data_IF_368555365997
#
_entry.id   IF_368555365997
#
_cell.length_a   1.000
_cell.length_b   1.000
_cell.length_c   1.000
_cell.angle_alpha   90.00
_cell.angle_beta   90.00
_cell.angle_gamma   90.00
#
_symmetry.space_group_name_H-M   'P 1'
#
loop_
_entity.id
_entity.type
_entity.pdbx_description
1 polymer ?
#
# COMPACT_ATOMS: atom_id res chain seq x y z
N UNK A 1 40.84 2.28 33.24
CA UNK A 1 39.18 2.98 33.19
C UNK A 1 39.03 3.03 31.65
N UNK A 2 38.77 2.45 30.31
CA UNK A 2 38.82 2.27 29.27
C UNK A 2 37.17 2.79 29.25
N UNK A 3 36.71 3.82 28.80
CA UNK A 3 35.19 4.22 28.50
C UNK A 3 35.36 3.71 27.17
N UNK A 4 34.38 2.67 26.97
CA UNK A 4 33.63 1.49 25.72
C UNK A 4 32.88 2.89 24.93
N UNK A 5 33.34 2.89 24.26
CA UNK A 5 32.23 3.63 23.31
C UNK A 5 31.12 2.67 22.73
N UNK A 6 29.76 2.23 22.79
CA UNK A 6 29.04 1.81 22.09
C UNK A 6 28.88 2.58 20.95
N UNK A 7 29.16 1.94 19.96
CA UNK A 7 28.58 1.91 18.97
C UNK A 7 27.44 1.89 18.40
N UNK A 8 26.45 2.77 18.46
CA UNK A 8 24.70 3.14 18.12
C UNK A 8 24.85 2.50 16.76
N UNK A 9 23.63 1.66 16.43
CA UNK A 9 23.17 0.91 15.35
C UNK A 9 23.12 2.23 14.41
N UNK A 10 23.44 2.72 13.43
CA UNK A 10 23.00 3.10 12.13
C UNK A 10 22.04 2.58 11.57
N UNK A 11 20.80 2.93 11.47
CA UNK A 11 19.58 2.82 11.09
C UNK A 11 19.74 2.99 9.76
N UNK A 12 20.40 1.84 8.44
CA UNK A 12 19.82 2.38 6.77
C UNK A 12 18.54 2.21 6.37
N UNK A 13 18.17 3.66 6.72
CA UNK A 13 17.38 4.19 5.68
C UNK A 13 15.85 3.55 5.48
N UNK A 14 15.02 4.78 6.34
CA UNK A 14 13.37 4.35 5.57
C UNK A 14 13.34 4.15 4.11
N UNK A 15 12.69 3.66 4.27
CA UNK A 15 12.25 3.04 2.26
C UNK A 15 11.52 4.43 1.76
N UNK A 16 11.78 5.58 1.66
CA UNK A 16 11.13 6.27 1.41
C UNK A 16 10.58 6.06 -0.15
N UNK A 17 8.99 6.20 0.14
CA UNK A 17 8.52 5.63 -0.92
C UNK A 17 8.92 6.77 -2.47
N UNK A 18 9.17 6.75 -3.52
CA UNK A 18 9.13 7.84 -4.70
C UNK A 18 8.11 8.89 -4.50
N UNK A 19 8.20 10.07 -4.35
CA UNK A 19 6.94 10.87 -4.76
C UNK A 19 6.25 10.56 -6.07
N UNK A 20 5.37 11.43 -6.01
CA UNK A 20 4.67 12.07 -7.38
C UNK A 20 5.02 12.99 -8.26
N UNK A 21 4.98 12.79 -9.28
CA UNK A 21 5.41 14.26 -10.20
C UNK A 21 4.61 15.28 -9.17
N UNK A 22 3.35 15.53 -8.94
CA UNK A 22 2.43 15.99 -8.18
C UNK A 22 3.32 16.67 -6.65
N UNK A 23 3.81 15.41 -5.93
CA UNK A 23 4.12 15.76 -4.90
C UNK A 23 5.33 17.13 -4.90
N UNK A 24 6.26 16.54 -6.09
CA UNK A 24 7.55 17.16 -6.14
C UNK A 24 7.38 18.66 -6.76
N UNK A 25 5.97 18.86 -7.54
CA UNK A 25 5.72 20.39 -8.14
C UNK A 25 5.05 20.99 -7.08
N UNK A 26 4.73 20.03 -5.76
CA UNK A 26 3.98 21.28 -4.54
C UNK A 26 5.03 21.43 -3.69
N UNK A 27 6.01 20.50 -3.52
CA UNK A 27 7.42 20.71 -3.00
C UNK A 27 8.25 21.95 -3.25
N UNK A 28 8.21 21.81 -4.30
CA UNK A 28 9.16 23.73 -4.71
C UNK A 28 8.12 24.48 -5.09
N UNK A 29 7.56 24.34 -4.66
CA UNK A 29 6.23 26.03 -4.30
C UNK A 29 5.94 26.08 -2.58
N UNK A 30 7.06 27.01 -2.97
CA UNK A 30 7.76 28.06 -1.47
C UNK A 30 6.67 28.43 -0.25
N UNK A 31 5.53 29.29 -1.46
CA UNK A 31 4.54 29.77 -1.10
C UNK A 31 3.42 29.03 -0.71
N UNK A 32 3.26 27.72 -1.12
CA UNK A 32 1.88 26.77 -0.69
C UNK A 32 2.89 26.13 0.58
N UNK A 33 4.49 25.67 0.74
CA UNK A 33 4.36 25.08 1.73
C UNK A 33 4.52 25.86 3.38
N UNK A 34 4.59 27.32 2.60
CA UNK A 34 4.59 28.21 3.78
C UNK A 34 3.20 28.14 4.53
N UNK A 35 2.47 28.74 3.43
CA UNK A 35 1.11 28.32 4.14
C UNK A 35 0.29 27.20 4.91
N UNK A 36 0.67 26.37 4.04
CA UNK A 36 0.50 24.71 5.22
C UNK A 36 1.29 24.78 6.13
N UNK A 37 2.29 25.20 6.33
CA UNK A 37 3.08 25.17 7.79
C UNK A 37 2.58 26.36 8.95
N UNK A 38 1.83 27.33 7.85
CA UNK A 38 1.49 28.41 8.74
C UNK A 38 0.04 27.49 9.12
N UNK A 39 -0.84 26.79 8.81
CA UNK A 39 -2.14 26.37 8.98
C UNK A 39 -2.02 25.36 10.19
N UNK A 40 -0.73 24.53 9.77
CA UNK A 40 -0.66 23.46 10.58
C UNK A 40 0.24 23.94 12.09
N UNK A 41 0.52 25.38 12.08
CA UNK A 41 0.98 25.82 13.35
C UNK A 41 -0.18 26.15 14.30
N UNK A 42 -1.00 26.64 13.93
CA UNK A 42 -2.18 27.16 14.59
C UNK A 42 -2.83 25.82 15.41
N UNK A 43 -2.43 24.17 15.15
CA UNK A 43 -3.06 23.01 15.93
C UNK A 43 -2.56 23.11 17.01
N UNK A 44 -2.95 24.35 18.32
CA UNK A 44 -2.85 23.99 19.69
C UNK A 44 -3.18 25.30 20.23
N UNK A 45 -4.21 26.07 19.81
CA UNK A 45 -4.73 27.34 20.40
C UNK A 45 -6.28 27.27 20.13
N UNK A 46 -7.40 26.33 20.41
CA UNK A 46 -8.30 26.30 20.77
C UNK A 46 -8.79 28.19 21.32
N UNK A 47 -8.63 29.18 20.34
CA UNK A 47 -9.29 30.46 20.91
C UNK A 47 -10.63 30.77 21.04
N UNK A 48 -11.05 30.35 21.52
CA UNK A 48 -13.02 30.27 21.93
C UNK A 48 -13.38 31.98 21.71
N UNK A 49 -12.41 32.28 21.14
CA UNK A 49 -12.88 33.79 20.63
C UNK A 49 -13.51 33.69 19.28
N UNK A 50 -12.82 32.40 18.30
CA UNK A 50 -13.82 32.41 17.07
C UNK A 50 -15.25 31.32 17.17
N UNK A 51 -15.68 31.06 18.00
CA UNK A 51 -16.65 31.17 17.29
C UNK A 51 -17.38 32.37 16.43
N UNK A 52 -16.84 32.05 15.23
CA UNK A 52 -17.69 32.35 14.13
C UNK A 52 -19.32 31.71 13.85
N UNK A 53 -19.77 32.85 14.81
CA UNK A 53 -21.49 32.38 14.79
C UNK A 53 -21.55 32.64 12.96
N UNK A 54 -21.30 31.52 12.11
CA UNK A 54 -21.22 31.63 10.71
C UNK A 54 -23.15 31.72 10.94
N UNK A 55 -23.61 32.71 10.75
CA UNK A 55 -24.79 33.28 10.03
C UNK A 55 -24.94 32.73 8.99
N UNK A 56 -25.41 31.00 9.10
CA UNK A 56 -25.88 30.78 8.01
C UNK A 56 -27.07 31.89 7.27
N UNK A 57 -26.91 32.24 6.33
CA UNK A 57 -27.76 33.44 5.39
C UNK A 57 -29.09 32.74 5.46
N UNK A 58 -29.67 32.93 6.61
CA UNK A 58 -31.25 32.10 6.68
C UNK A 58 -32.03 32.80 5.78
N UNK A 59 -32.21 31.78 4.63
CA UNK A 59 -33.40 32.08 3.37
C UNK A 59 -34.45 32.09 4.35
N UNK A 60 -35.64 33.28 4.13
CA UNK A 60 -36.67 33.41 4.78
C UNK A 60 -37.94 32.60 4.32
N UNK A 61 -37.30 31.89 3.48
CA UNK A 61 -38.51 30.73 2.71
C UNK A 61 -38.22 29.71 3.58
N UNK A 62 -37.71 29.29 4.52
CA UNK A 62 -37.80 28.18 5.84
C UNK A 62 -38.30 28.48 6.83
N UNK A 63 -39.09 29.76 7.13
CA UNK A 63 -39.39 29.90 8.23
C UNK A 63 -40.42 29.26 8.92
N UNK A 64 -41.09 28.14 7.82
CA UNK A 64 -42.42 28.33 8.46
C UNK A 64 -42.70 27.33 7.76
N UNK A 65 -42.13 26.23 6.87
CA UNK A 65 -42.31 25.41 6.20
C UNK A 65 -42.28 23.97 6.79
N UNK A 66 -40.96 23.54 6.52
CA UNK A 66 -40.47 22.64 7.38
C UNK A 66 -39.27 22.25 8.74
N UNK A 67 -39.84 21.23 9.50
CA UNK A 67 -39.37 20.66 10.54
C UNK A 67 -37.85 20.56 10.27
N UNK A 68 -36.94 21.65 11.19
CA UNK A 68 -35.46 21.63 11.13
C UNK A 68 -34.84 20.22 10.97
N UNK A 69 -35.44 19.27 11.86
CA UNK A 69 -34.45 17.89 12.26
C UNK A 69 -34.82 17.46 10.36
N UNK A 70 -36.20 17.94 9.65
CA UNK A 70 -36.54 17.04 8.43
C UNK A 70 -35.63 17.42 7.05
N UNK A 71 -35.05 18.93 7.18
CA UNK A 71 -34.12 19.63 6.65
C UNK A 71 -32.29 18.88 6.62
N UNK A 72 -32.33 18.65 7.91
CA UNK A 72 -31.19 18.12 8.55
C UNK A 72 -31.60 16.73 8.32
N UNK A 73 -32.51 16.05 8.36
CA UNK A 73 -32.77 14.11 8.28
C UNK A 73 -32.48 13.87 6.42
N UNK A 74 -32.78 15.28 5.74
CA UNK A 74 -32.45 15.28 4.17
C UNK A 74 -30.97 15.47 3.63
N UNK A 75 -30.55 16.35 4.49
CA UNK A 75 -29.16 16.97 3.71
C UNK A 75 -27.99 15.70 4.24
N UNK A 76 -28.72 14.71 5.33
CA UNK A 76 -27.88 13.40 5.84
C UNK A 76 -28.45 12.59 5.21
N UNK A 77 -29.06 12.07 4.23
CA UNK A 77 -29.51 11.06 3.30
C UNK A 77 -28.97 11.75 1.97
N UNK A 78 -29.17 12.49 1.59
CA UNK A 78 -27.97 13.29 0.39
C UNK A 78 -26.67 12.72 0.39
N UNK A 79 -26.16 13.47 1.51
CA UNK A 79 -24.59 13.15 2.19
C UNK A 79 -24.43 11.37 2.10
N UNK A 80 -25.36 10.34 2.61
CA UNK A 80 -24.83 8.95 2.44
C UNK A 80 -25.14 8.55 0.87
N UNK A 81 -25.89 8.92 0.36
CA UNK A 81 -26.07 8.78 -1.31
C UNK A 81 -25.34 9.50 -2.24
N UNK A 82 -24.97 10.60 -1.74
CA UNK A 82 -23.18 11.03 -2.59
C UNK A 82 -22.43 10.35 -2.26
N UNK A 83 -21.99 9.61 -1.18
CA UNK A 83 -20.64 8.78 -1.07
C UNK A 83 -20.96 7.74 -1.52
N UNK A 84 -21.78 6.80 -1.43
CA UNK A 84 -22.33 5.73 -1.98
C UNK A 84 -21.98 5.74 -3.56
N UNK A 85 -22.72 6.69 -4.30
CA UNK A 85 -22.52 6.87 -5.68
C UNK A 85 -21.27 7.24 -5.69
N UNK A 86 -20.01 7.67 -5.22
CA UNK A 86 -18.89 8.21 -5.00
C UNK A 86 -18.30 6.95 -5.12
N UNK A 87 -18.42 6.04 -4.31
CA UNK A 87 -18.09 5.00 -4.10
C UNK A 87 -18.26 3.80 -4.86
N UNK A 88 -19.47 3.93 -5.84
CA UNK A 88 -19.63 2.85 -6.84
C UNK A 88 -18.94 3.30 -8.08
N UNK A 89 -18.33 4.54 -8.44
CA UNK A 89 -18.03 4.83 -9.34
C UNK A 89 -16.08 4.57 -9.20
N UNK A 90 -15.86 5.27 -8.01
CA UNK A 90 -14.51 4.79 -7.50
C UNK A 90 -14.22 2.79 -8.00
N UNK A 91 -14.94 2.44 -7.49
CA UNK A 91 -14.83 0.86 -7.34
C UNK A 91 -15.21 0.63 -9.08
N UNK A 92 -15.43 1.43 -10.28
CA UNK A 92 -16.16 0.91 -11.56
C UNK A 92 -14.82 1.39 -12.10
N UNK A 93 -14.43 2.05 -11.92
CA UNK A 93 -12.52 3.06 -12.50
C UNK A 93 -11.52 1.72 -11.98
N UNK A 94 -11.34 1.56 -10.83
CA UNK A 94 -10.81 0.43 -10.61
C UNK A 94 -10.84 -0.62 -10.93
N UNK A 95 -11.74 -1.85 -11.65
CA UNK A 95 -12.12 -2.28 -11.99
C UNK A 95 -11.62 -2.26 -13.75
N UNK A 96 -12.35 -1.32 -14.34
CA UNK A 96 -11.73 -0.89 -15.51
C UNK A 96 -9.88 -1.13 -15.70
N UNK A 97 -9.59 -0.20 -14.74
CA UNK A 97 -8.23 0.08 -14.45
C UNK A 97 -7.49 -1.50 -14.61
N UNK A 98 -8.07 -2.22 -13.87
CA UNK A 98 -7.47 -3.88 -13.55
C UNK A 98 -7.78 -4.65 -15.10
N UNK A 99 -8.86 -4.58 -15.37
CA UNK A 99 -8.74 -5.36 -16.74
C UNK A 99 -8.19 -4.43 -17.33
N UNK A 100 -8.37 -3.58 -17.81
CA UNK A 100 -6.68 -2.63 -18.72
C UNK A 100 -5.46 -3.17 -19.04
N UNK A 101 -4.81 -3.34 -17.24
CA UNK A 101 -3.83 -3.81 -17.09
C UNK A 101 -3.77 -5.51 -17.62
N UNK A 102 -4.67 -6.37 -17.52
CA UNK A 102 -4.66 -7.40 -17.31
C UNK A 102 -4.34 -7.98 -18.75
N UNK A 103 -5.42 -6.95 -20.10
CA UNK A 103 -5.33 -6.91 -21.33
C UNK A 103 -3.98 -6.89 -21.75
N UNK A 104 -3.33 -5.76 -21.44
CA UNK A 104 -2.29 -4.92 -21.73
C UNK A 104 -1.23 -6.03 -21.46
N UNK A 105 -1.11 -7.13 -20.04
CA UNK A 105 0.03 -8.19 -19.64
C UNK A 105 -0.50 -8.81 -21.25
N UNK A 106 -1.77 -9.71 -21.00
CA UNK A 106 -1.51 -10.82 -21.96
C UNK A 106 -1.76 -10.29 -23.56
N UNK A 107 -1.76 -9.00 -23.94
CA UNK A 107 -1.68 -8.49 -25.19
C UNK A 107 0.51 -8.50 -25.47
N UNK A 108 1.16 -8.78 -24.64
CA UNK A 108 2.88 -8.46 -24.10
C UNK A 108 3.04 -9.99 -24.13
N UNK A 109 2.14 -10.99 -24.15
CA UNK A 109 2.44 -12.32 -23.49
C UNK A 109 2.88 -12.78 -25.05
N UNK A 110 1.16 -12.75 -25.82
CA UNK A 110 0.87 -12.96 -26.92
C UNK A 110 2.38 -12.14 -28.08
N UNK A 111 2.76 -11.23 -27.68
CA UNK A 111 3.61 -11.03 -28.86
C UNK A 111 5.34 -11.46 -28.36
N UNK A 112 4.94 -11.36 -27.40
CA UNK A 112 6.13 -12.31 -27.20
C UNK A 112 6.33 -13.66 -27.37
N UNK A 113 5.66 -14.24 -27.27
CA UNK A 113 5.11 -15.67 -28.14
C UNK A 113 5.53 -15.59 -29.58
N UNK A 114 4.69 -14.66 -30.63
CA UNK A 114 4.91 -14.47 -31.63
C UNK A 114 6.14 -14.15 -32.03
N UNK A 115 7.32 -13.28 -31.17
CA UNK A 115 8.73 -12.55 -31.62
C UNK A 115 9.52 -13.84 -31.09
N UNK A 116 9.33 -14.59 -30.81
CA UNK A 116 9.83 -15.95 -30.25
C UNK A 116 9.41 -16.93 -31.60
N UNK A 117 8.14 -17.46 -32.26
CA UNK A 117 8.25 -17.73 -33.13
C UNK A 117 8.62 -17.15 -34.37
N UNK A 118 8.82 -16.12 -34.67
CA UNK A 118 9.30 -15.68 -35.51
C UNK A 118 10.93 -14.88 -35.88
N UNK A 119 11.27 -14.59 -34.43
CA UNK A 119 12.62 -14.57 -34.70
C UNK A 119 13.37 -15.79 -34.80
N UNK A 120 12.85 -16.92 -34.27
CA UNK A 120 13.14 -18.39 -34.08
C UNK A 120 14.38 -18.37 -33.20
N UNK A 121 14.46 -19.77 -32.21
CA UNK A 121 15.57 -19.27 -31.25
C UNK A 121 17.13 -19.51 -32.26
N UNK A 122 17.31 -18.38 -32.65
CA UNK A 122 18.59 -18.03 -33.11
C UNK A 122 19.74 -17.97 -32.39
N UNK A 123 20.08 -19.43 -31.92
CA UNK A 123 20.60 -20.20 -30.85
C UNK A 123 21.87 -19.39 -31.40
N UNK A 124 22.34 -18.97 -30.03
CA UNK A 124 24.31 -19.19 -29.83
C UNK A 124 25.00 -20.71 -30.33
N UNK A 125 25.48 -20.41 -31.02
CA UNK A 125 26.35 -21.71 -31.44
C UNK A 125 26.36 -23.05 -30.75
N UNK A 126 26.54 -22.89 -29.33
CA UNK A 126 26.11 -23.35 -27.74
C UNK A 126 24.91 -24.03 -27.74
N UNK A 127 23.79 -23.46 -28.10
CA UNK A 127 22.40 -24.19 -27.75
C UNK A 127 22.06 -23.86 -26.27
N UNK A 128 23.22 -23.08 -25.50
CA UNK A 128 22.40 -23.02 -24.09
C UNK A 128 22.05 -22.00 -23.52
N UNK A 129 21.18 -21.70 -23.24
CA UNK A 129 20.19 -20.51 -22.34
C UNK A 129 21.46 -19.24 -21.52
N UNK A 130 21.75 -18.49 -22.50
CA UNK A 130 22.72 -17.33 -21.90
C UNK A 130 21.85 -15.99 -21.09
N UNK A 131 22.09 -16.19 -19.66
CA UNK A 131 21.86 -15.33 -18.81
C UNK A 131 22.16 -13.21 -19.34
N UNK A 132 21.00 -12.99 -19.83
CA UNK A 132 21.64 -11.76 -20.06
C UNK A 132 21.58 -10.94 -18.60
N UNK A 133 21.06 -11.06 -17.49
CA UNK A 133 21.10 -10.39 -16.26
C UNK A 133 22.23 -10.41 -15.69
N UNK A 134 22.98 -11.98 -15.53
CA UNK A 134 24.28 -12.19 -15.07
C UNK A 134 25.58 -12.26 -15.84
N UNK A 135 25.23 -12.48 -16.80
CA UNK A 135 26.57 -12.58 -17.87
C UNK A 135 27.11 -13.77 -18.31
N UNK A 136 26.31 -14.89 -17.71
CA UNK A 136 26.99 -15.99 -17.22
C UNK A 136 25.99 -17.61 -17.76
N UNK A 137 26.64 -18.20 -18.83
CA UNK A 137 25.92 -19.27 -18.79
C UNK A 137 25.02 -20.25 -17.82
N UNK A 138 24.32 -20.85 -17.83
CA UNK A 138 23.70 -21.68 -17.10
C UNK A 138 24.47 -23.04 -16.71
N UNK A 139 24.97 -22.86 -15.80
CA UNK A 139 25.39 -23.54 -15.03
C UNK A 139 24.46 -25.01 -14.23
N UNK A 140 24.62 -26.80 -14.97
CA UNK A 140 23.58 -26.96 -14.00
C UNK A 140 23.73 -27.36 -12.75
N UNK A 141 24.79 -27.04 -12.06
CA UNK A 141 25.63 -28.08 -10.75
C UNK A 141 24.75 -26.30 -9.68
N UNK A 142 25.25 -25.67 -10.00
CA UNK A 142 25.37 -24.20 -9.50
C UNK A 142 23.38 -23.67 -9.29
N UNK A 143 22.91 -24.22 -10.22
CA UNK A 143 21.51 -24.10 -9.99
C UNK A 143 20.90 -25.38 -9.12
N UNK A 144 21.62 -26.43 -9.05
CA UNK A 144 21.13 -27.95 -7.62
C UNK A 144 21.41 -27.33 -6.25
N UNK A 145 22.63 -26.62 -6.40
CA UNK A 145 23.12 -25.64 -4.92
C UNK A 145 22.22 -24.88 -4.47
N UNK A 146 21.29 -23.59 -5.62
CA UNK A 146 20.64 -22.60 -5.04
C UNK A 146 19.28 -23.15 -5.10
N UNK A 147 18.82 -24.05 -5.59
CA UNK A 147 17.68 -24.54 -4.83
C UNK A 147 17.32 -25.86 -3.71
N UNK A 148 18.81 -26.04 -3.74
CA UNK A 148 19.12 -26.76 -2.21
C UNK A 148 19.44 -26.16 -1.35
N UNK A 149 19.14 -24.98 -1.28
CA UNK A 149 19.49 -23.71 -0.06
C UNK A 149 18.47 -23.07 -0.10
N UNK A 150 17.53 -22.82 -0.85
CA UNK A 150 16.02 -22.56 -1.27
C UNK A 150 15.08 -23.53 -0.67
N UNK A 151 15.46 -24.46 -0.17
CA UNK A 151 14.38 -25.83 0.28
C UNK A 151 14.95 -25.81 1.47
N UNK A 152 16.51 -25.58 1.99
CA UNK A 152 16.60 -25.69 3.54
C UNK A 152 16.54 -24.29 4.10
N UNK A 153 16.11 -22.95 3.85
CA UNK A 153 15.67 -22.09 3.89
C UNK A 153 14.30 -22.07 4.19
N UNK A 154 13.44 -22.77 3.10
CA UNK A 154 11.82 -22.62 3.77
C UNK A 154 11.45 -24.12 4.71
N UNK A 155 12.62 -24.70 4.91
CA UNK A 155 12.34 -25.92 5.94
C UNK A 155 12.57 -25.23 7.09
N UNK A 156 13.73 -24.20 6.99
CA UNK A 156 13.79 -23.66 8.42
C UNK A 156 12.77 -22.33 8.95
N UNK A 157 12.52 -21.91 7.75
CA UNK A 157 11.37 -21.17 7.78
C UNK A 157 9.83 -21.83 8.76
N UNK A 158 9.22 -22.62 8.32
CA UNK A 158 8.51 -23.45 8.62
C UNK A 158 8.14 -23.95 9.88
N UNK A 159 9.97 -24.73 10.23
CA UNK A 159 9.91 -24.98 12.15
C UNK A 159 9.93 -23.34 12.59
N UNK A 160 10.56 -22.07 12.20
CA UNK A 160 10.42 -20.79 12.93
C UNK A 160 8.78 -20.44 13.34
N UNK A 161 8.37 -20.82 12.41
CA UNK A 161 6.45 -20.38 11.92
C UNK A 161 6.13 -21.05 13.42
N UNK A 162 6.10 -22.41 12.94
CA UNK A 162 5.87 -23.58 14.19
C UNK A 162 5.83 -23.38 15.74
N UNK A 163 7.69 -23.36 15.67
CA UNK A 163 7.90 -22.45 16.93
C UNK A 163 7.14 -21.60 17.25
N UNK A 164 7.14 -20.25 16.82
CA UNK A 164 6.64 -18.70 17.14
C UNK A 164 4.90 -19.22 17.35
N UNK A 165 4.18 -20.44 16.57
CA UNK A 165 2.73 -20.58 16.94
C UNK A 165 3.11 -21.14 18.25
N UNK A 166 3.65 -22.13 18.79
CA UNK A 166 3.90 -22.84 19.72
C UNK A 166 4.21 -21.97 21.04
N UNK A 167 5.01 -20.61 20.81
CA UNK A 167 5.46 -19.37 21.74
C UNK A 167 4.27 -18.31 21.64
N UNK A 168 3.60 -18.08 20.69
CA UNK A 168 2.46 -16.96 20.82
C UNK A 168 1.25 -17.10 21.58
N UNK A 169 1.04 -18.60 22.30
CA UNK A 169 0.07 -18.40 22.75
C UNK A 169 0.30 -18.30 24.64
N UNK A 170 -0.52 -17.12 25.48
CA UNK A 170 -0.54 -17.48 26.67
C UNK A 170 -1.08 -18.95 27.50
N UNK A 171 -1.01 -19.93 26.51
CA UNK A 171 -1.81 -21.02 26.70
C UNK A 171 -3.22 -20.85 26.66
N UNK A 172 -3.71 -19.49 26.19
CA UNK A 172 -5.38 -19.50 26.04
C UNK A 172 -5.68 -18.44 24.95
N UNK A 173 -6.73 -18.55 24.08
CA UNK A 173 -6.94 -17.39 22.75
C UNK A 173 -7.19 -16.35 23.40
N UNK A 174 -6.59 -15.53 22.95
CA UNK A 174 -6.62 -13.83 23.30
C UNK A 174 -8.41 -13.51 23.23
N UNK A 175 -8.84 -13.63 21.95
CA UNK A 175 -9.83 -13.66 21.23
C UNK A 175 -11.36 -14.25 22.17
N UNK A 176 -11.29 -15.73 22.41
CA UNK A 176 -12.14 -16.60 23.42
C UNK A 176 -12.08 -17.14 24.86
N UNK A 177 -10.83 -16.85 25.17
CA UNK A 177 -10.45 -16.86 26.30
C UNK A 177 -10.24 -19.01 26.76
N UNK A 178 -10.26 -19.28 25.83
CA UNK A 178 -10.40 -20.56 25.98
C UNK A 178 -8.99 -21.25 25.99
N UNK A 179 -8.65 -22.37 26.47
CA UNK A 179 -7.05 -22.88 26.65
C UNK A 179 -6.98 -23.60 25.26
N UNK A 180 -5.44 -22.41 24.67
CA UNK A 180 -5.21 -23.45 22.99
C UNK A 180 -4.54 -25.14 23.05
N UNK A 181 -5.58 -25.60 22.49
CA UNK A 181 -5.46 -27.23 22.73
C UNK A 181 -4.45 -27.15 21.23
N UNK A 182 -3.39 -26.72 21.22
CA UNK A 182 -2.34 -28.01 20.04
C UNK A 182 -2.20 -29.43 19.34
N UNK A 183 -3.15 -30.17 20.03
CA UNK A 183 -3.75 -31.16 19.00
C UNK A 183 -4.92 -31.27 18.67
N UNK A 184 -5.25 -30.77 17.30
CA UNK A 184 -6.56 -31.23 16.33
C UNK A 184 -5.97 -30.72 15.11
#
# INVERSE_FOLDING_TARGET
MSRKLSDELIEIAMRVKPQTREYRRISQNRDLMEKQRVQNRVENYERHDQAQVVATSYNEHNRFGDSFEDMERQRQRQKKDAKTLYLQEMGQMARQRDQFYKEKDIGKDERYQQDLVTRGSKKNVSGEPFNILTREYHNPQLQEELENQAQKDYVAAQARKEQLAKKSGLGYNMLTGEEYNWRK
#
